data_IF_870431689153
#
_entry.id   IF_870431689153
#
_cell.length_a   1.000
_cell.length_b   1.000
_cell.length_c   1.000
_cell.angle_alpha   90.00
_cell.angle_beta   90.00
_cell.angle_gamma   90.00
#
_symmetry.space_group_name_H-M   'P 1'
#
loop_
_entity.id
_entity.type
_entity.pdbx_description
1 polymer ?
#
# COMPACT_ATOMS: atom_id res chain seq x y z
N UNK A 1 -16.25 -17.69 -29.41
CA UNK A 1 -17.66 -18.34 -29.33
C UNK A 1 -17.04 -17.48 -26.90
N UNK A 2 -16.65 -19.01 -26.76
CA UNK A 2 -15.97 -18.50 -25.69
C UNK A 2 -15.72 -17.58 -25.31
N UNK A 3 -14.37 -16.54 -25.73
CA UNK A 3 -14.23 -14.68 -24.99
C UNK A 3 -15.28 -13.79 -25.40
N UNK A 4 -16.46 -14.04 -26.08
CA UNK A 4 -17.39 -13.13 -26.19
C UNK A 4 -18.63 -13.89 -25.16
N UNK A 5 -18.36 -14.78 -24.58
CA UNK A 5 -19.25 -14.74 -23.26
C UNK A 5 -18.19 -14.62 -22.02
N UNK A 6 -16.97 -14.86 -21.96
CA UNK A 6 -16.28 -14.10 -21.01
C UNK A 6 -17.14 -12.22 -21.16
N UNK A 7 -16.30 -11.68 -21.97
CA UNK A 7 -16.56 -10.25 -22.24
C UNK A 7 -17.72 -9.96 -21.70
N UNK A 8 -19.28 -10.97 -21.95
CA UNK A 8 -20.17 -9.94 -21.36
C UNK A 8 -20.70 -10.81 -19.89
N UNK A 9 -20.50 -11.87 -19.29
CA UNK A 9 -20.24 -11.72 -17.71
C UNK A 9 -19.24 -11.17 -17.28
N UNK A 10 -18.52 -10.21 -17.88
CA UNK A 10 -17.53 -9.29 -17.24
C UNK A 10 -18.57 -7.79 -17.35
N UNK A 11 -18.92 -7.63 -18.17
CA UNK A 11 -19.54 -6.64 -18.70
C UNK A 11 -21.30 -7.00 -17.75
N UNK A 12 -21.92 -7.44 -17.53
CA UNK A 12 -23.02 -7.69 -16.56
C UNK A 12 -22.41 -7.10 -15.25
N UNK A 13 -21.50 -8.11 -14.56
CA UNK A 13 -20.81 -8.04 -12.99
C UNK A 13 -20.45 -6.82 -12.76
N UNK A 14 -20.06 -6.05 -13.96
CA UNK A 14 -19.51 -4.65 -13.56
C UNK A 14 -20.69 -3.89 -13.82
N UNK A 15 -21.73 -3.95 -14.19
CA UNK A 15 -23.28 -3.22 -14.59
C UNK A 15 -24.03 -3.57 -13.24
N UNK A 16 -23.65 -4.06 -11.99
CA UNK A 16 -24.60 -4.70 -11.40
C UNK A 16 -23.49 -3.90 -9.89
N UNK A 17 -21.78 -3.77 -10.04
CA UNK A 17 -21.56 -3.10 -8.85
C UNK A 17 -21.92 -1.92 -9.62
N UNK A 18 -21.79 -1.01 -11.03
CA UNK A 18 -22.01 0.43 -11.28
C UNK A 18 -23.47 0.54 -10.63
N UNK A 19 -24.38 0.02 -10.81
CA UNK A 19 -25.90 0.12 -10.39
C UNK A 19 -25.88 0.28 -9.02
N UNK A 20 -25.30 -0.82 -8.18
CA UNK A 20 -25.23 -0.40 -6.73
C UNK A 20 -24.85 0.76 -6.24
N UNK A 21 -23.54 1.30 -6.73
CA UNK A 21 -23.12 2.33 -6.61
C UNK A 21 -24.26 3.48 -6.67
N UNK A 22 -24.68 3.20 -7.83
CA UNK A 22 -25.71 4.41 -8.37
C UNK A 22 -27.25 4.07 -7.39
N UNK A 23 -27.10 3.54 -6.83
CA UNK A 23 -28.62 3.35 -5.83
C UNK A 23 -29.61 3.02 -7.12
N UNK A 24 -29.38 2.35 -8.26
CA UNK A 24 -30.15 1.93 -8.89
C UNK A 24 -30.70 0.66 -8.99
N UNK A 25 -32.41 -0.27 -9.06
CA UNK A 25 -31.94 -1.08 -9.04
C UNK A 25 -31.64 -2.19 -10.74
N UNK A 26 -31.22 -3.44 -10.29
CA UNK A 26 -30.49 -4.43 -11.12
C UNK A 26 -31.13 -5.96 -11.10
N UNK A 27 -31.03 -6.71 -11.82
CA UNK A 27 -30.92 -8.02 -11.83
C UNK A 27 -30.78 -8.94 -10.65
N UNK A 28 -29.72 -8.39 -10.08
CA UNK A 28 -29.19 -8.86 -8.68
C UNK A 28 -28.25 -8.44 -8.12
N UNK A 29 -28.46 -8.56 -6.65
CA UNK A 29 -27.39 -7.61 -5.96
C UNK A 29 -25.81 -7.86 -5.77
N UNK A 30 -25.19 -7.24 -5.96
CA UNK A 30 -23.54 -7.48 -6.47
C UNK A 30 -23.22 -8.72 -5.05
N UNK A 31 -22.21 -9.66 -5.19
CA UNK A 31 -21.49 -10.23 -4.19
C UNK A 31 -20.60 -9.59 -4.39
N UNK A 32 -19.63 -9.06 -3.24
CA UNK A 32 -18.02 -8.37 -3.57
C UNK A 32 -17.81 -8.72 -2.26
N UNK A 33 -17.21 -10.06 -1.78
CA UNK A 33 -16.96 -10.52 -0.29
C UNK A 33 -15.23 -9.75 0.03
N UNK A 34 -14.89 -10.00 1.24
CA UNK A 34 -13.77 -9.75 1.71
C UNK A 34 -12.89 -10.87 2.35
N UNK A 35 -11.93 -11.81 1.31
CA UNK A 35 -12.12 -12.97 1.89
C UNK A 35 -10.20 -12.66 2.26
N UNK A 36 -10.15 -11.79 2.47
CA UNK A 36 -8.83 -11.50 3.01
C UNK A 36 -7.24 -12.69 2.21
N UNK A 37 -6.26 -13.14 3.18
CA UNK A 37 -5.28 -14.05 2.54
C UNK A 37 -6.23 -15.76 2.82
N UNK A 38 -7.73 -15.99 3.30
CA UNK A 38 -7.95 -16.94 2.61
C UNK A 38 -7.93 -17.77 1.55
N UNK A 39 -7.93 -16.99 0.06
CA UNK A 39 -7.66 -17.12 -1.35
C UNK A 39 -6.42 -17.50 -1.40
N UNK A 40 -5.52 -17.00 -0.50
CA UNK A 40 -3.92 -17.46 -1.15
C UNK A 40 -3.62 -18.60 -0.46
N UNK A 41 -4.44 -19.20 0.82
CA UNK A 41 -4.15 -20.40 1.08
C UNK A 41 -4.92 -21.43 0.55
N UNK A 42 -5.93 -21.45 0.32
CA UNK A 42 -6.45 -21.92 -0.90
C UNK A 42 -5.90 -22.62 -2.22
N UNK A 43 -5.14 -21.78 -2.44
CA UNK A 43 -4.92 -21.90 -3.67
C UNK A 43 -2.81 -21.54 -3.66
N UNK A 44 -1.96 -22.38 -2.77
CA UNK A 44 -1.24 -22.72 -2.54
C UNK A 44 -0.15 -21.53 -2.77
N UNK A 45 -0.36 -20.20 -2.06
CA UNK A 45 0.31 -18.89 -1.79
C UNK A 45 -0.14 -18.44 -0.55
N UNK A 46 0.61 -17.37 0.19
CA UNK A 46 0.64 -17.11 1.45
C UNK A 46 0.05 -15.64 1.54
N UNK A 47 0.86 -14.96 2.95
CA UNK A 47 0.44 -13.46 3.29
C UNK A 47 1.81 -13.09 3.01
N UNK A 48 2.64 -13.92 2.95
CA UNK A 48 4.08 -13.61 2.66
C UNK A 48 4.08 -13.07 1.00
N UNK A 49 3.76 -13.92 0.12
CA UNK A 49 3.57 -13.62 -1.06
C UNK A 49 2.87 -12.52 -1.58
N UNK A 50 1.83 -12.12 -0.98
CA UNK A 50 1.71 -10.51 -0.95
C UNK A 50 2.40 -9.49 -0.96
N UNK A 51 3.78 -9.44 -0.10
CA UNK A 51 4.79 -8.67 0.27
C UNK A 51 5.85 -9.23 -1.16
N UNK A 52 5.72 -10.11 -1.30
CA UNK A 52 7.55 -10.63 -1.71
C UNK A 52 7.22 -11.18 -3.42
N UNK A 53 5.75 -12.25 -3.57
CA UNK A 53 6.06 -12.71 -4.78
C UNK A 53 4.04 -12.23 -4.98
N UNK A 54 4.18 -11.47 -5.83
CA UNK A 54 3.35 -10.61 -6.39
C UNK A 54 2.70 -11.52 -7.51
N UNK A 55 3.13 -12.37 -8.68
CA UNK A 55 2.75 -13.06 -9.48
C UNK A 55 2.35 -14.05 -8.94
N UNK A 56 2.58 -15.53 -8.05
CA UNK A 56 1.96 -16.05 -7.05
C UNK A 56 0.63 -15.71 -6.54
N UNK A 57 1.07 -14.42 -5.87
CA UNK A 57 -0.65 -14.28 -5.02
C UNK A 57 -1.54 -13.72 -6.06
N UNK A 58 -1.17 -13.52 -7.34
CA UNK A 58 -2.26 -12.84 -8.62
C UNK A 58 -2.77 -13.78 -8.91
N UNK A 59 -1.68 -14.82 -8.82
CA UNK A 59 -2.18 -16.20 -9.54
C UNK A 59 -3.55 -16.67 -8.96
N UNK A 60 -2.94 -16.99 -7.61
CA UNK A 60 -4.19 -17.53 -6.62
C UNK A 60 -5.67 -17.10 -6.67
N UNK A 61 -5.05 -15.56 -6.52
CA UNK A 61 -6.59 -14.49 -6.84
C UNK A 61 -7.45 -15.10 -8.29
N UNK A 62 -6.82 -15.04 -9.19
CA UNK A 62 -7.47 -15.52 -10.81
C UNK A 62 -7.80 -16.88 -10.40
N UNK A 63 -7.09 -17.97 -9.87
CA UNK A 63 -8.10 -18.80 -9.60
C UNK A 63 -8.97 -19.28 -9.17
N UNK A 64 -9.16 -18.16 -8.25
CA UNK A 64 -10.08 -17.95 -6.99
C UNK A 64 -11.42 -17.86 -8.02
N UNK A 65 -11.44 -17.02 -8.26
CA UNK A 65 -12.55 -16.10 -8.80
C UNK A 65 -13.08 -16.44 -10.58
N UNK A 66 -11.92 -17.79 -10.84
CA UNK A 66 -12.31 -18.46 -12.00
C UNK A 66 -13.25 -19.60 -11.45
N UNK A 67 -13.01 -20.15 -10.64
CA UNK A 67 -13.48 -21.14 -9.90
C UNK A 67 -14.83 -20.56 -9.23
N UNK A 68 -15.13 -19.75 -8.22
CA UNK A 68 -16.18 -19.16 -8.00
C UNK A 68 -17.14 -17.72 -8.75
N UNK A 69 -17.30 -18.10 -9.85
CA UNK A 69 -17.97 -16.95 -10.77
C UNK A 69 -19.20 -16.09 -9.97
N UNK A 70 -19.77 -16.59 -8.85
CA UNK A 70 -20.77 -15.54 -8.18
C UNK A 70 -20.03 -14.49 -7.79
N UNK A 71 -18.89 -14.09 -7.20
CA UNK A 71 -18.98 -13.07 -7.25
C UNK A 71 -18.66 -12.18 -8.47
N UNK A 72 -18.92 -11.06 -8.11
CA UNK A 72 -19.53 -9.93 -9.33
C UNK A 72 -17.75 -9.04 -9.22
N UNK A 73 -16.78 -8.86 -7.80
CA UNK A 73 -15.71 -8.39 -7.81
C UNK A 73 -14.85 -8.78 -7.13
N UNK A 74 -13.23 -8.43 -7.42
CA UNK A 74 -12.40 -8.56 -6.59
C UNK A 74 -12.61 -7.63 -5.46
N UNK A 75 -12.23 -7.12 -4.25
CA UNK A 75 -12.28 -6.42 -3.04
C UNK A 75 -11.38 -6.97 -1.72
N UNK A 76 -10.05 -6.72 -1.97
CA UNK A 76 -8.56 -6.92 -0.95
C UNK A 76 -7.48 -6.22 -1.43
N UNK A 77 -7.30 -5.10 -1.19
CA UNK A 77 -5.96 -4.26 -1.06
C UNK A 77 -5.09 -4.78 -0.27
N UNK A 78 -4.22 -6.16 -0.62
CA UNK A 78 -3.31 -7.06 0.56
C UNK A 78 -1.86 -6.75 -0.53
N UNK A 79 -2.19 -6.66 -1.31
CA UNK A 79 -0.54 -6.33 -2.49
C UNK A 79 0.52 -5.47 -2.07
N UNK A 80 1.30 -5.58 -1.16
CA UNK A 80 2.55 -4.28 -0.99
C UNK A 80 4.06 -5.13 -1.18
N UNK A 81 4.72 -3.93 -0.95
CA UNK A 81 6.31 -4.36 -1.81
C UNK A 81 6.69 -4.39 -0.23
N UNK A 82 7.29 -5.73 0.18
CA UNK A 82 8.00 -6.11 1.19
C UNK A 82 9.38 -5.30 1.38
N UNK A 83 10.20 -5.42 0.28
CA UNK A 83 11.38 -4.86 -0.03
C UNK A 83 11.48 -2.81 0.15
N UNK A 84 10.07 -2.45 -0.37
CA UNK A 84 9.75 -1.03 0.09
C UNK A 84 9.79 -0.43 1.23
N UNK A 85 9.18 -1.33 1.91
CA UNK A 85 9.02 -1.46 3.85
C UNK A 85 10.33 -1.57 4.10
N UNK A 86 11.31 -2.11 4.01
CA UNK A 86 12.63 -2.98 4.00
C UNK A 86 13.42 -1.57 3.86
N UNK A 87 13.33 -1.04 3.07
CA UNK A 87 14.16 -0.17 2.11
C UNK A 87 13.78 1.83 3.28
N UNK A 88 12.19 1.64 3.16
CA UNK A 88 12.35 2.90 4.01
C UNK A 88 12.33 2.43 5.42
N UNK A 89 12.47 1.87 6.25
CA UNK A 89 12.51 1.27 7.29
C UNK A 89 11.41 1.47 7.94
N UNK A 90 10.23 0.99 7.86
CA UNK A 90 8.94 0.83 8.18
C UNK A 90 9.09 0.13 9.34
N UNK A 91 8.56 0.88 10.26
CA UNK A 91 8.25 0.65 12.31
C UNK A 91 6.76 0.69 12.80
N UNK A 92 6.00 0.56 12.00
CA UNK A 92 4.61 0.77 12.30
C UNK A 92 3.80 -0.77 12.57
N UNK A 93 4.79 -1.73 11.51
CA UNK A 93 4.14 -3.06 11.37
C UNK A 93 5.59 -3.84 11.78
N UNK A 94 5.61 -5.15 11.96
CA UNK A 94 6.46 -6.14 11.41
C UNK A 94 5.44 -7.28 10.72
N UNK A 95 5.67 -7.96 9.52
CA UNK A 95 5.13 -8.57 8.31
C UNK A 95 5.97 -9.85 7.80
N UNK A 96 4.84 -10.55 7.58
CA UNK A 96 5.31 -11.99 7.06
C UNK A 96 6.50 -11.69 5.67
N UNK A 97 7.70 -12.73 6.07
CA UNK A 97 9.25 -12.67 5.28
C UNK A 97 9.58 -11.55 5.48
N UNK A 98 9.22 -10.44 6.20
CA UNK A 98 10.69 -9.45 6.77
C UNK A 98 11.79 -9.96 7.25
N UNK A 99 13.02 -9.92 7.04
CA UNK A 99 13.98 -10.30 7.49
C UNK A 99 14.30 -10.14 9.41
N UNK A 100 13.98 -11.35 9.69
CA UNK A 100 14.12 -11.30 11.21
C UNK A 100 12.55 -11.55 12.12
N UNK A 101 11.65 -11.33 10.97
CA UNK A 101 10.36 -11.54 12.00
C UNK A 101 10.16 -12.48 12.54
N UNK A 102 9.18 -13.00 13.00
CA UNK A 102 8.36 -13.50 14.21
C UNK A 102 7.21 -14.11 13.62
N UNK A 103 6.89 -13.09 12.17
CA UNK A 103 5.39 -13.65 12.18
C UNK A 103 5.82 -14.29 10.99
N UNK A 104 4.37 -15.58 11.39
CA UNK A 104 4.60 -16.47 10.29
C UNK A 104 4.06 -16.43 8.92
N UNK A 105 4.40 -16.77 7.72
CA UNK A 105 4.14 -16.75 6.36
C UNK A 105 2.76 -16.48 6.28
N UNK A 106 1.93 -17.15 6.98
CA UNK A 106 0.50 -17.51 6.68
C UNK A 106 -0.30 -17.00 7.56
N UNK A 107 0.28 -15.79 8.65
CA UNK A 107 -0.51 -14.22 9.15
C UNK A 107 -0.23 -13.14 8.48
N UNK A 108 -1.69 -12.56 9.19
CA UNK A 108 -1.15 -10.57 8.41
C UNK A 108 -0.25 -10.04 9.52
N UNK A 109 0.09 -9.35 8.48
CA UNK A 109 0.99 -8.23 9.61
C UNK A 109 0.34 -8.07 11.13
N UNK A 110 1.83 -7.84 11.97
CA UNK A 110 1.36 -7.19 13.19
C UNK A 110 1.19 -6.15 13.22
N UNK A 111 0.93 -5.20 14.29
CA UNK A 111 0.92 -2.99 14.55
C UNK A 111 1.85 -3.67 15.70
N UNK A 112 2.81 -2.34 15.14
CA UNK A 112 3.67 -2.52 16.56
C UNK A 112 2.87 -0.62 17.15
N UNK A 113 2.47 -0.83 18.38
CA UNK A 113 2.39 0.27 18.60
C UNK A 113 3.45 0.97 19.13
N UNK A 114 3.61 2.48 18.47
CA UNK A 114 4.18 3.54 18.73
C UNK A 114 3.48 4.86 18.82
N UNK A 115 3.81 5.41 20.01
CA UNK A 115 3.34 6.74 20.03
C UNK A 115 4.17 7.83 19.12
N UNK A 116 3.31 7.99 17.73
CA UNK A 116 3.89 9.05 16.88
C UNK A 116 3.37 10.14 16.97
N UNK A 117 2.37 10.24 17.75
CA UNK A 117 2.09 11.65 17.72
C UNK A 117 1.65 12.21 19.36
N UNK A 118 2.61 13.09 19.90
CA UNK A 118 2.25 13.38 21.29
C UNK A 118 0.53 14.36 21.29
N UNK A 119 0.64 14.37 23.07
CA UNK A 119 -0.49 14.66 23.04
C UNK A 119 -0.66 16.92 22.67
N UNK A 120 0.94 17.46 23.07
CA UNK A 120 0.88 18.64 23.02
C UNK A 120 1.47 18.93 21.17
N UNK A 121 1.06 17.95 20.58
CA UNK A 121 1.79 17.82 18.69
C UNK A 121 0.34 18.15 18.50
N UNK A 122 -1.10 17.74 18.67
CA UNK A 122 -2.18 18.10 18.39
C UNK A 122 -2.26 19.20 17.48
N UNK A 123 -1.99 20.22 18.59
CA UNK A 123 -2.30 21.64 17.91
C UNK A 123 -1.57 22.26 16.44
N UNK A 124 -0.48 21.70 16.50
CA UNK A 124 -0.04 21.51 15.15
C UNK A 124 -0.04 20.92 14.28
N UNK A 125 -0.60 19.49 14.30
CA UNK A 125 -1.33 18.48 13.30
C UNK A 125 -2.85 19.26 12.73
N UNK A 126 -3.14 19.49 13.38
CA UNK A 126 -4.59 20.47 13.04
C UNK A 126 -4.59 21.61 12.46
N UNK A 127 -3.78 22.14 12.56
CA UNK A 127 -3.40 23.70 11.70
C UNK A 127 -2.36 23.14 11.03
N UNK A 128 -1.50 22.43 10.41
CA UNK A 128 -0.85 22.02 9.38
C UNK A 128 -0.49 20.17 9.37
N UNK A 129 -1.58 19.68 8.89
CA UNK A 129 -1.33 18.12 9.10
C UNK A 129 -0.34 17.88 7.78
N UNK A 130 -0.34 18.43 6.79
CA UNK A 130 0.39 18.00 5.92
C UNK A 130 2.48 18.12 6.31
N UNK A 131 2.64 19.46 6.83
CA UNK A 131 3.91 19.85 7.44
C UNK A 131 4.30 18.52 8.87
N UNK A 132 3.39 18.45 9.64
CA UNK A 132 2.91 17.21 10.57
C UNK A 132 3.49 16.28 9.77
N UNK A 133 3.11 15.94 8.83
CA UNK A 133 3.49 14.24 8.20
C UNK A 133 4.65 14.41 7.90
N UNK A 134 5.09 15.21 6.98
CA UNK A 134 6.11 15.35 6.53
C UNK A 134 7.60 15.50 7.98
N UNK A 135 7.31 16.70 8.42
CA UNK A 135 8.15 16.78 9.23
C UNK A 135 8.48 15.79 10.53
N UNK A 136 7.32 15.14 10.61
CA UNK A 136 7.14 14.48 12.07
C UNK A 136 6.93 13.24 11.93
N UNK A 137 6.01 13.00 11.36
CA UNK A 137 5.41 11.57 11.12
C UNK A 137 6.09 10.68 10.52
N UNK A 138 6.56 10.69 9.06
CA UNK A 138 7.78 10.05 7.81
C UNK A 138 9.17 9.79 8.99
N UNK A 139 9.52 10.27 9.16
CA UNK A 139 10.70 10.31 10.27
C UNK A 139 10.65 9.04 11.07
N UNK A 140 9.30 9.39 12.06
CA UNK A 140 9.11 8.94 13.52
C UNK A 140 9.10 7.19 12.47
N UNK A 141 7.72 7.00 11.50
CA UNK A 141 7.74 6.31 11.28
C UNK A 141 8.69 5.18 9.91
N UNK A 142 9.32 5.59 9.43
CA UNK A 142 10.19 5.46 8.62
C UNK A 142 11.83 5.21 8.93
N UNK A 143 12.45 4.65 9.41
CA UNK A 143 13.56 4.28 9.99
C UNK A 143 14.81 5.30 8.91
N UNK A 144 14.69 5.09 7.44
CA UNK A 144 15.62 5.90 6.38
C UNK A 144 15.17 7.04 5.72
N UNK A 145 14.02 7.39 6.51
CA UNK A 145 13.01 8.87 5.91
C UNK A 145 13.68 9.89 6.79
N UNK A 146 14.62 9.53 7.80
CA UNK A 146 14.58 10.99 8.95
C UNK A 146 14.91 12.22 8.29
N UNK A 147 15.60 12.47 7.13
CA UNK A 147 15.88 13.60 6.45
C UNK A 147 14.99 14.86 6.15
N UNK A 148 13.09 13.91 6.22
CA UNK A 148 12.16 14.65 6.21
C UNK A 148 12.03 15.89 7.43
N UNK A 149 12.75 15.32 8.38
CA UNK A 149 12.55 16.40 9.63
C UNK A 149 12.93 17.73 9.62
N UNK A 150 14.25 17.79 8.15
CA UNK A 150 15.17 19.75 8.43
C UNK A 150 14.16 19.76 7.42
N UNK A 151 12.68 19.67 6.64
CA UNK A 151 12.27 20.01 5.51
C UNK A 151 11.71 21.75 6.63
N UNK A 152 11.61 22.64 5.93
CA UNK A 152 11.22 23.94 6.06
C UNK A 152 11.27 24.70 5.39
N UNK A 153 10.41 25.11 4.51
CA UNK A 153 10.14 26.21 3.79
C UNK A 153 9.33 27.75 4.39
N UNK A 154 9.86 28.75 4.05
CA UNK A 154 10.27 30.26 4.47
C UNK A 154 9.06 30.84 3.68
N UNK A 155 7.81 31.18 4.12
CA UNK A 155 6.76 31.93 2.89
C UNK A 155 7.48 33.61 3.01
N UNK A 156 8.32 33.83 3.46
CA UNK A 156 8.96 35.33 3.29
C UNK A 156 10.26 35.24 2.60
N UNK A 157 10.76 33.79 2.15
CA UNK A 157 12.00 33.85 1.61
C UNK A 157 11.64 33.37 -0.10
N UNK A 158 10.80 33.61 -1.00
CA UNK A 158 10.62 33.36 -2.19
C UNK A 158 11.08 34.25 -2.89
N UNK A 159 11.87 34.52 -3.13
CA UNK A 159 12.50 35.53 -4.44
C UNK A 159 14.24 34.61 -4.42
N UNK A 160 14.43 33.72 -5.94
CA UNK A 160 14.68 32.61 -6.09
C UNK A 160 15.53 31.56 -5.30
N UNK A 161 16.44 31.08 -5.25
CA UNK A 161 17.07 29.42 -4.57
C UNK A 161 16.96 29.16 -3.39
N UNK A 162 16.83 30.29 -2.36
CA UNK A 162 17.23 30.47 -1.17
C UNK A 162 15.83 29.34 -0.04
N UNK A 163 14.77 29.67 -1.12
CA UNK A 163 13.34 29.07 -0.31
C UNK A 163 13.65 27.25 -0.50
N UNK A 164 14.98 26.85 -1.30
CA UNK A 164 15.11 25.61 -1.63
C UNK A 164 16.18 25.04 -1.11
N UNK A 165 16.71 25.67 0.63
CA UNK A 165 17.84 25.30 1.22
C UNK A 165 17.24 23.75 2.24
N UNK A 166 16.10 24.10 2.69
CA UNK A 166 15.76 23.14 2.92
C UNK A 166 15.54 21.87 2.00
N UNK A 167 15.27 21.52 1.05
CA UNK A 167 14.94 20.53 0.38
C UNK A 167 16.24 20.05 -0.43
N UNK A 168 17.42 20.66 0.14
CA UNK A 168 18.82 20.25 -0.30
C UNK A 168 19.70 19.82 0.61
N UNK A 169 19.28 19.48 2.02
CA UNK A 169 20.07 19.09 2.93
C UNK A 169 20.43 17.83 3.03
N UNK A 170 21.80 17.54 3.27
CA UNK A 170 22.39 16.21 2.97
C UNK A 170 21.47 14.88 3.66
N UNK A 171 20.84 15.13 4.71
CA UNK A 171 20.08 14.11 5.11
C UNK A 171 18.56 13.95 4.28
N UNK A 172 18.18 15.35 3.92
CA UNK A 172 17.08 15.18 2.76
C UNK A 172 17.37 14.53 1.23
N UNK A 173 18.53 14.93 0.74
CA UNK A 173 19.21 14.11 -0.33
C UNK A 173 19.46 12.46 -0.12
N UNK A 174 19.68 11.94 0.64
CA UNK A 174 20.06 10.46 1.66
C UNK A 174 18.39 10.20 1.34
N UNK A 175 17.54 10.54 2.16
CA UNK A 175 16.02 10.47 1.80
C UNK A 175 15.55 10.48 0.63
N UNK A 176 15.87 11.15 -0.23
CA UNK A 176 15.43 10.86 -1.59
C UNK A 176 16.18 10.15 -2.76
N UNK A 177 17.38 9.89 -2.44
CA UNK A 177 17.80 8.42 -2.68
C UNK A 177 16.97 7.15 -2.16
N UNK A 178 16.48 6.88 -1.30
CA UNK A 178 15.97 6.15 -0.59
C UNK A 178 14.70 5.87 -1.41
N UNK A 179 13.87 7.04 -1.52
CA UNK A 179 12.57 6.96 -1.99
C UNK A 179 12.99 6.32 -3.65
N UNK A 180 13.91 6.73 -4.07
CA UNK A 180 14.34 6.49 -5.51
C UNK A 180 14.91 5.32 -5.77
N UNK A 181 15.22 4.44 -4.63
CA UNK A 181 15.52 3.46 -4.57
C UNK A 181 14.01 2.11 -4.58
N UNK A 182 13.25 2.73 -3.63
CA UNK A 182 11.90 2.27 -3.41
C UNK A 182 10.95 2.44 -4.71
N UNK A 183 11.02 3.29 -5.56
CA UNK A 183 10.81 3.69 -7.09
C UNK A 183 10.98 2.87 -8.06
N UNK A 184 12.11 2.40 -7.62
CA UNK A 184 13.12 1.44 -9.37
C UNK A 184 12.24 0.22 -9.30
N UNK A 185 11.34 0.26 -10.55
CA UNK A 185 10.68 -1.15 -10.75
C UNK A 185 11.41 -2.37 -10.40
N UNK A 186 10.80 -3.37 -9.73
CA UNK A 186 11.68 -4.60 -8.94
C UNK A 186 11.98 -5.13 -10.57
N UNK A 187 13.17 -5.90 -10.14
CA UNK A 187 13.79 -6.70 -11.54
C UNK A 187 12.21 -7.85 -11.68
N UNK A 188 11.82 -7.89 -13.04
CA UNK A 188 10.64 -9.11 -13.56
C UNK A 188 12.14 -10.60 -13.30
N UNK A 189 10.48 -11.43 -12.71
CA UNK A 189 11.78 -12.39 -12.34
C UNK A 189 12.03 -12.98 -13.54
N UNK A 190 13.37 -14.00 -13.99
CA UNK A 190 13.40 -14.37 -14.99
C UNK A 190 12.65 -15.68 -15.02
N UNK A 191 11.93 -15.58 -16.31
CA UNK A 191 11.42 -16.69 -16.59
C UNK A 191 12.09 -18.32 -16.88
#
# INVERSE_FOLDING_TARGET
>A
MEEAQKAAAFTERLQRVNNAIALKESDKMPIVPLFNSVIQRLYGSSYKDLYYNHRQAGDAVLKFYAQYPQCDAHFFEGFKSGVANELAGSRMIDWPGRPGTAVSDFSSHQVIEHEFLLPEEYPELLNDFTGFMLKKYIPRAYANLQGFGSLALYPAVILGTSLLNSVTTPGLLESYGRLAEIARPMPKPRR
#
